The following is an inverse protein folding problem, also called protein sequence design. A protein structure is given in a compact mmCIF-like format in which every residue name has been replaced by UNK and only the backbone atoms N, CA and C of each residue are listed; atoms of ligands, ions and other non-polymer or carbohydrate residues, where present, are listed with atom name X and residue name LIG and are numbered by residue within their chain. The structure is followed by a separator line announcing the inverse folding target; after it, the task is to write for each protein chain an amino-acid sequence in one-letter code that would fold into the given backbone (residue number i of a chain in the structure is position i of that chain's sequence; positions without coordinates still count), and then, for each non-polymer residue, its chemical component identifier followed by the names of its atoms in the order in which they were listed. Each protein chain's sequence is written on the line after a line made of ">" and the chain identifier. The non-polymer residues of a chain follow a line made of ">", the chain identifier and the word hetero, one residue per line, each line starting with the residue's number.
data_IF_192880085580
#
_entry.id   IF_192880085580
#
_cell.length_a   1.000
_cell.length_b   1.000
_cell.length_c   1.000
_cell.angle_alpha   90.00
_cell.angle_beta   90.00
_cell.angle_gamma   90.00
#
_symmetry.space_group_name_H-M   'P 1'
#
loop_
_entity.id
_entity.type
_entity.pdbx_description
1 polymer ?
#
# COMPACT_ATOMS: atom_id res chain seq x y z
N UNK A 1 21.29 -52.42 -48.56
CA UNK A 1 21.98 -51.00 -48.39
C UNK A 1 22.23 -51.02 -46.62
N UNK A 2 22.91 -50.82 -46.24
CA UNK A 2 23.79 -50.39 -45.14
C UNK A 2 24.81 -49.48 -45.20
N UNK A 3 24.38 -48.53 -43.88
CA UNK A 3 25.42 -47.68 -43.00
C UNK A 3 25.00 -46.03 -43.00
N UNK A 4 24.51 -46.22 -41.39
CA UNK A 4 24.96 -45.06 -41.35
C UNK A 4 24.11 -44.41 -39.47
N UNK A 5 24.65 -43.88 -39.07
CA UNK A 5 26.33 -44.32 -37.85
C UNK A 5 25.96 -43.66 -36.78
N UNK A 6 26.61 -44.45 -36.07
CA UNK A 6 26.26 -43.84 -34.47
C UNK A 6 26.64 -42.43 -33.97
N UNK A 7 26.41 -42.34 -32.77
CA UNK A 7 26.74 -41.66 -32.14
C UNK A 7 26.40 -41.47 -30.65
N UNK A 8 27.14 -42.59 -29.97
CA UNK A 8 26.57 -42.86 -28.34
C UNK A 8 27.40 -41.48 -28.06
N UNK A 9 27.77 -40.67 -26.70
CA UNK A 9 27.88 -41.29 -24.99
C UNK A 9 26.92 -40.40 -24.68
N UNK A 10 25.98 -40.77 -23.39
CA UNK A 10 26.36 -41.07 -22.20
C UNK A 10 26.22 -40.23 -21.27
N UNK A 11 26.04 -40.63 -20.14
CA UNK A 11 25.85 -39.68 -18.56
C UNK A 11 25.26 -38.71 -17.98
N UNK A 12 24.69 -39.28 -17.67
CA UNK A 12 23.73 -38.96 -16.20
C UNK A 12 24.01 -38.24 -15.03
N UNK A 13 22.88 -37.53 -14.82
CA UNK A 13 22.86 -36.22 -13.11
C UNK A 13 22.56 -35.41 -13.44
N UNK A 14 21.41 -34.41 -13.73
CA UNK A 14 21.08 -33.60 -12.53
C UNK A 14 19.25 -33.89 -12.12
N UNK A 15 19.19 -34.22 -10.95
CA UNK A 15 17.68 -33.96 -10.03
C UNK A 15 17.78 -32.67 -9.81
N UNK A 16 16.39 -32.48 -10.33
CA UNK A 16 15.38 -31.57 -9.59
C UNK A 16 13.77 -32.31 -9.41
N UNK A 17 13.48 -32.37 -8.63
CA UNK A 17 11.98 -32.96 -8.55
C UNK A 17 11.38 -31.97 -8.74
N UNK A 18 10.44 -31.78 -9.73
CA UNK A 18 9.15 -31.37 -9.43
C UNK A 18 7.93 -31.64 -9.40
N UNK A 19 7.67 -31.81 -8.01
CA UNK A 19 6.62 -32.88 -7.99
C UNK A 19 5.20 -32.48 -8.75
N UNK A 20 4.49 -33.69 -9.35
CA UNK A 20 3.50 -33.49 -9.69
C UNK A 20 2.34 -32.73 -8.80
N UNK A 21 1.85 -31.51 -8.40
CA UNK A 21 1.14 -31.17 -7.48
C UNK A 21 -0.53 -31.08 -8.63
N UNK A 22 -0.54 -32.36 -8.82
CA UNK A 22 -2.09 -32.20 -9.47
C UNK A 22 -3.36 -31.81 -8.18
N UNK A 23 -3.28 -30.55 -7.96
CA UNK A 23 -4.52 -30.10 -7.09
C UNK A 23 -5.59 -29.55 -7.83
N UNK A 24 -6.47 -30.53 -8.47
CA UNK A 24 -8.25 -30.23 -8.33
C UNK A 24 -7.73 -28.65 -8.50
N UNK A 25 -8.58 -28.01 -9.80
CA UNK A 25 -9.05 -26.74 -10.10
C UNK A 25 -10.48 -27.26 -9.06
N UNK A 26 -11.16 -26.36 -8.27
CA UNK A 26 -12.32 -26.46 -7.56
C UNK A 26 -12.79 -25.65 -8.88
N UNK A 27 -14.04 -25.91 -8.97
CA UNK A 27 -14.80 -25.05 -9.78
C UNK A 27 -15.14 -23.95 -9.25
N UNK A 28 -14.51 -22.80 -9.87
CA UNK A 28 -14.13 -21.22 -9.43
C UNK A 28 -15.54 -20.89 -9.32
N UNK A 29 -16.55 -20.41 -8.22
CA UNK A 29 -17.63 -20.36 -7.90
C UNK A 29 -17.40 -18.22 -8.48
N UNK A 30 -17.68 -17.97 -10.08
CA UNK A 30 -17.64 -16.85 -10.24
C UNK A 30 -18.61 -16.15 -9.56
N UNK A 31 -18.03 -15.21 -8.24
CA UNK A 31 -18.93 -14.08 -7.83
C UNK A 31 -18.57 -13.34 -9.08
N UNK A 32 -20.12 -12.97 -9.30
CA UNK A 32 -19.87 -11.69 -9.99
C UNK A 32 -20.47 -10.55 -9.13
N UNK A 33 -19.21 -9.82 -9.22
CA UNK A 33 -19.49 -8.96 -8.50
C UNK A 33 -19.13 -7.26 -9.50
N UNK A 34 -19.49 -6.05 -8.99
CA UNK A 34 -19.28 -4.81 -9.93
C UNK A 34 -18.30 -4.66 -9.49
N UNK A 35 -17.54 -3.93 -10.51
CA UNK A 35 -16.35 -3.04 -10.83
C UNK A 35 -16.16 -2.92 -9.69
N UNK A 36 -17.09 -1.81 -9.59
CA UNK A 36 -16.77 -1.15 -7.97
C UNK A 36 -16.69 -1.91 -7.01
N UNK A 37 -17.42 -2.53 -6.10
CA UNK A 37 -17.42 -3.39 -5.48
C UNK A 37 -16.15 -4.67 -5.38
N UNK A 38 -15.63 -4.89 -6.34
CA UNK A 38 -13.99 -5.45 -6.45
C UNK A 38 -13.24 -4.57 -6.17
N UNK A 39 -13.01 -3.52 -6.63
CA UNK A 39 -12.16 -2.37 -6.32
C UNK A 39 -12.25 -2.05 -4.70
N UNK A 40 -13.16 -2.41 -3.64
CA UNK A 40 -13.24 -2.24 -2.43
C UNK A 40 -12.99 -3.18 -2.20
N UNK A 41 -12.90 -4.67 -2.50
CA UNK A 41 -12.38 -5.72 -1.80
C UNK A 41 -11.21 -6.05 -1.83
N UNK A 42 -10.40 -5.53 -3.46
CA UNK A 42 -9.38 -5.65 -3.42
C UNK A 42 -8.62 -4.84 -2.41
N UNK A 43 -8.79 -3.32 -2.42
CA UNK A 43 -8.40 -2.33 -1.13
C UNK A 43 -8.50 -2.54 -0.06
N UNK A 44 -9.53 -3.66 0.28
CA UNK A 44 -9.83 -4.38 2.10
C UNK A 44 -8.99 -5.25 2.05
N UNK A 45 -8.41 -6.00 1.00
CA UNK A 45 -7.24 -7.30 0.79
C UNK A 45 -6.20 -6.64 1.30
N UNK A 46 -5.59 -5.81 0.47
CA UNK A 46 -3.75 -4.80 0.60
C UNK A 46 -4.03 -4.10 1.83
N UNK A 47 -5.03 -3.20 2.73
CA UNK A 47 -5.01 -3.18 3.78
C UNK A 47 -5.02 -4.08 4.99
N UNK A 48 -5.55 -5.30 4.82
CA UNK A 48 -5.03 -6.49 5.68
C UNK A 48 -3.94 -6.47 5.65
N UNK A 49 -3.07 -6.81 4.68
CA UNK A 49 -1.80 -7.44 4.59
C UNK A 49 -0.72 -6.29 4.76
N UNK A 50 -1.41 -4.76 5.07
CA UNK A 50 -0.13 -4.37 5.58
C UNK A 50 0.93 -4.00 4.87
N UNK A 51 1.81 -3.99 5.81
CA UNK A 51 3.53 -3.64 6.12
C UNK A 51 3.75 -5.00 4.95
N UNK A 52 3.44 -6.09 4.62
CA UNK A 52 4.06 -7.16 3.75
C UNK A 52 3.98 -7.04 2.64
N UNK A 53 2.28 -6.40 1.87
CA UNK A 53 2.39 -6.40 0.42
C UNK A 53 1.86 -7.19 0.47
N UNK A 54 0.99 -7.18 -1.23
CA UNK A 54 0.54 -8.79 -1.98
C UNK A 54 1.08 -8.72 -3.31
N UNK A 55 1.03 -10.39 -3.57
CA UNK A 55 1.25 -10.17 -5.18
C UNK A 55 -0.07 -9.98 -5.72
N UNK A 56 -0.45 -10.37 -6.88
CA UNK A 56 -1.36 -10.16 -8.42
C UNK A 56 -1.83 -11.60 -7.42
N UNK A 57 -1.36 -12.54 -7.67
CA UNK A 57 -1.95 -13.81 -7.59
C UNK A 57 -2.49 -14.57 -6.27
N UNK A 58 -1.70 -13.75 -4.72
CA UNK A 58 -2.37 -13.65 -3.45
C UNK A 58 -3.68 -12.78 -3.62
N UNK A 59 -4.07 -11.90 -4.90
CA UNK A 59 -4.65 -11.07 -4.42
C UNK A 59 -5.89 -12.02 -5.04
N UNK A 60 -5.23 -12.70 -6.24
CA UNK A 60 -6.72 -13.54 -6.90
C UNK A 60 -7.04 -14.58 -6.54
N UNK A 61 -6.01 -15.20 -5.57
CA UNK A 61 -6.35 -16.50 -4.65
C UNK A 61 -7.23 -16.27 -3.48
N UNK A 62 -6.87 -15.04 -3.69
CA UNK A 62 -7.94 -14.31 -1.89
C UNK A 62 -9.61 -13.91 -2.24
N UNK A 63 -9.46 -13.05 -3.12
CA UNK A 63 -10.50 -12.95 -4.47
C UNK A 63 -11.65 -14.24 -5.02
N UNK A 64 -11.02 -15.37 -5.31
CA UNK A 64 -11.31 -16.29 -5.99
C UNK A 64 -11.86 -15.90 -7.41
N UNK A 65 -10.78 -15.27 -8.15
CA UNK A 65 -10.93 -14.34 -9.36
C UNK A 65 -9.83 -14.28 -10.09
N UNK A 66 -9.94 -14.63 -11.50
CA UNK A 66 -8.98 -14.52 -12.17
C UNK A 66 -7.62 -13.71 -12.13
N UNK A 67 -6.54 -13.19 -12.22
CA UNK A 67 -5.72 -12.56 -12.41
C UNK A 67 -5.62 -11.56 -13.54
N UNK A 68 -6.31 -11.84 -14.67
CA UNK A 68 -6.11 -11.58 -15.88
C UNK A 68 -7.21 -10.19 -15.76
N UNK A 69 -8.30 -10.42 -14.81
CA UNK A 69 -9.37 -10.00 -14.21
C UNK A 69 -9.14 -8.91 -13.20
N UNK A 70 -8.01 -8.72 -12.39
CA UNK A 70 -7.84 -8.21 -11.38
C UNK A 70 -6.59 -6.99 -12.12
N UNK A 71 -5.71 -7.32 -12.55
CA UNK A 71 -4.83 -6.42 -13.37
C UNK A 71 -5.62 -5.44 -13.57
N UNK A 72 -6.20 -5.02 -15.05
CA UNK A 72 -6.66 -3.38 -14.90
C UNK A 72 -7.28 -2.35 -13.93
N UNK A 73 -7.89 -3.60 -12.89
CA UNK A 73 -8.43 -2.79 -11.75
C UNK A 73 -7.54 -2.34 -11.14
N UNK A 74 -6.45 -2.87 -10.52
CA UNK A 74 -4.79 -2.46 -10.12
C UNK A 74 -4.01 -1.45 -10.62
N UNK A 75 -4.20 -1.82 -12.21
CA UNK A 75 -3.68 -0.53 -12.78
C UNK A 75 -4.41 0.80 -13.01
N UNK A 76 -5.55 0.53 -12.84
CA UNK A 76 -6.62 1.99 -12.89
C UNK A 76 -6.29 2.26 -11.19
N UNK A 77 -6.33 1.14 -10.18
CA UNK A 77 -6.00 2.07 -8.55
C UNK A 77 -4.78 2.83 -8.42
N UNK A 78 -3.66 2.15 -8.99
CA UNK A 78 -2.42 2.43 -9.42
C UNK A 78 -2.58 4.20 -10.18
N UNK A 79 -3.28 4.20 -11.26
CA UNK A 79 -3.37 5.06 -11.58
C UNK A 79 -3.85 6.61 -10.62
N UNK A 80 -4.96 6.27 -9.56
CA UNK A 80 -5.78 6.93 -9.16
C UNK A 80 -5.10 7.40 -8.19
N UNK A 81 -4.16 6.77 -7.82
CA UNK A 81 -2.98 6.75 -6.26
C UNK A 81 -3.49 6.23 -5.17
N UNK A 82 -4.63 4.99 -5.20
CA UNK A 82 -4.59 4.86 -4.10
C UNK A 82 -3.74 2.94 -3.63
N UNK A 83 -3.24 2.85 -4.41
CA UNK A 83 -2.37 1.53 -3.90
C UNK A 83 -0.90 2.20 -4.81
N UNK A 84 0.39 1.53 -4.31
CA UNK A 84 2.20 1.73 -4.56
C UNK A 84 2.13 0.30 -5.08
N UNK A 85 2.53 0.34 -6.14
CA UNK A 85 3.57 -1.17 -6.27
C UNK A 85 5.15 -0.85 -6.10
N UNK A 86 5.68 -1.49 -5.35
CA UNK A 86 7.51 -2.48 -5.22
C UNK A 86 7.09 -2.77 -5.81
N UNK A 87 8.67 -2.74 -7.13
CA UNK A 87 9.31 -4.07 -7.23
C UNK A 87 10.29 -4.63 -6.64
N UNK A 88 10.07 -5.98 -6.21
CA UNK A 88 11.39 -6.15 -5.04
C UNK A 88 12.34 -6.94 -5.83
N UNK A 89 11.92 -7.39 -6.99
CA UNK A 89 12.43 -8.37 -8.64
C UNK A 89 11.76 -8.15 -9.72
N UNK A 90 11.96 -8.90 -10.90
CA UNK A 90 11.62 -8.57 -12.10
C UNK A 90 9.97 -9.82 -12.45
N UNK A 91 10.36 -10.54 -11.28
CA UNK A 91 8.69 -11.47 -11.37
C UNK A 91 7.82 -11.24 -10.43
N UNK A 92 8.01 -10.52 -8.87
CA UNK A 92 7.97 -10.55 -7.68
C UNK A 92 7.60 -8.68 -7.53
N UNK A 93 6.26 -8.07 -8.22
CA UNK A 93 6.00 -6.75 -7.79
C UNK A 93 4.74 -7.07 -6.75
N UNK A 94 5.51 -6.79 -5.43
CA UNK A 94 4.17 -6.55 -4.62
C UNK A 94 3.70 -5.13 -4.34
N UNK A 95 1.76 -5.35 -4.12
CA UNK A 95 0.96 -4.22 -4.19
C UNK A 95 1.16 -3.68 -2.81
N UNK A 96 1.08 -2.28 -2.24
CA UNK A 96 0.95 -2.02 -0.93
C UNK A 96 -0.18 -0.97 -0.96
N UNK A 97 -0.88 -0.60 -0.17
CA UNK A 97 -1.41 0.97 0.58
C UNK A 97 -0.95 1.68 -0.06
N UNK A 98 -1.12 2.79 -0.54
CA UNK A 98 -0.59 3.97 -0.55
C UNK A 98 -0.63 4.46 0.49
N UNK A 99 0.03 4.21 1.40
CA UNK A 99 0.09 5.53 2.72
C UNK A 99 0.32 7.01 1.68
N UNK A 100 -0.58 7.53 2.09
CA UNK A 100 -1.15 9.09 2.20
C UNK A 100 0.06 9.76 2.94
N UNK A 101 0.85 9.55 3.39
CA UNK A 101 1.94 10.10 4.31
C UNK A 101 2.93 10.52 3.93
N UNK A 102 3.35 10.08 2.44
CA UNK A 102 4.48 10.46 1.90
C UNK A 102 4.61 11.98 1.13
N UNK A 103 3.32 13.11 1.35
CA UNK A 103 3.67 13.68 0.47
C UNK A 103 2.69 14.93 1.46
N UNK A 104 1.68 14.48 2.42
CA UNK A 104 0.59 15.16 3.11
C UNK A 104 0.62 14.91 4.33
N UNK A 105 1.32 14.04 5.03
CA UNK A 105 1.43 13.64 6.81
C UNK A 105 2.55 14.23 7.08
N UNK A 106 2.51 15.97 7.11
CA UNK A 106 2.09 16.71 8.46
C UNK A 106 0.70 16.54 8.60
N UNK A 107 -0.03 15.47 8.77
CA UNK A 107 -1.03 15.63 9.61
C UNK A 107 -1.52 15.19 11.08
N UNK A 108 -0.61 16.93 11.38
CA UNK A 108 -0.65 17.09 12.74
C UNK A 108 -1.72 16.57 13.66
N UNK A 109 -1.49 15.21 14.08
CA UNK A 109 -2.36 14.83 15.23
C UNK A 109 -2.70 16.05 16.17
N UNK A 110 -3.89 16.11 16.62
CA UNK A 110 -4.07 17.09 17.64
C UNK A 110 -3.48 17.07 18.94
N UNK A 111 -3.10 16.08 18.92
CA UNK A 111 -1.83 15.97 20.45
C UNK A 111 -0.81 16.52 19.68
N UNK A 112 -0.37 17.61 18.69
CA UNK A 112 0.84 18.58 18.63
C UNK A 112 -0.12 19.91 18.75
N UNK A 113 -1.56 20.03 19.54
CA UNK A 113 -1.58 21.25 19.86
C UNK A 113 -1.98 20.89 22.05
N UNK A 114 -1.61 20.29 21.76
CA UNK A 114 -1.34 19.47 23.53
C UNK A 114 -0.46 20.90 23.91
N UNK A 115 -0.99 21.72 25.05
CA UNK A 115 -0.62 22.62 26.23
C UNK A 115 -0.65 24.11 25.05
N UNK A 116 -1.46 23.90 23.97
CA UNK A 116 -1.69 25.67 23.14
C UNK A 116 -1.96 26.37 24.45
N UNK A 117 -1.37 27.65 24.24
CA UNK A 117 -1.79 28.57 25.69
C UNK A 117 -3.07 29.54 25.23
N UNK A 118 -3.18 29.17 23.44
CA UNK A 118 -4.64 30.21 23.29
C UNK A 118 -6.30 29.16 23.97
N UNK A 119 -5.92 27.91 24.22
CA UNK A 119 -7.36 27.41 24.84
C UNK A 119 -7.73 27.48 26.24
N UNK A 120 -6.99 27.94 27.17
CA UNK A 120 -7.27 29.13 28.27
C UNK A 120 -6.78 30.32 28.11
N UNK A 121 -6.62 31.59 27.09
CA UNK A 121 -6.59 32.65 26.75
C UNK A 121 -7.96 33.64 27.16
N UNK A 122 -7.99 33.77 28.30
CA UNK A 122 -8.82 35.15 28.72
C UNK A 122 -8.97 36.01 27.17
N UNK A 123 -8.52 36.70 26.43
CA UNK A 123 -8.00 37.23 25.41
C UNK A 123 -8.76 36.58 24.14
N UNK A 124 -9.10 35.60 23.96
CA UNK A 124 -9.22 34.78 23.14
C UNK A 124 -10.09 35.30 21.95
N UNK A 125 -11.19 35.38 22.60
CA UNK A 125 -12.09 36.54 21.84
C UNK A 125 -11.88 37.88 21.33
N UNK A 126 -10.96 38.54 21.74
CA UNK A 126 -10.37 40.00 20.68
C UNK A 126 -8.97 39.67 20.11
N UNK A 127 -8.39 38.47 20.23
CA UNK A 127 -7.28 38.04 19.45
C UNK A 127 -7.39 37.78 18.30
N UNK A 128 -6.33 38.58 17.54
CA UNK A 128 -6.37 38.39 15.63
C UNK A 128 -5.56 39.14 15.03
N UNK A 129 -5.43 38.32 13.87
CA UNK A 129 -3.86 39.40 12.93
C UNK A 129 -4.55 40.28 12.75
N UNK A 130 -3.90 41.67 13.20
CA UNK A 130 -3.54 42.92 12.88
C UNK A 130 -4.43 43.28 14.13
N UNK A 131 -4.72 43.23 15.27
CA UNK A 131 -5.75 43.05 16.03
C UNK A 131 -4.91 43.77 17.16
N UNK A 132 -4.92 44.97 18.41
CA UNK A 132 -4.08 44.83 19.21
C UNK A 132 -3.95 44.04 19.74
N UNK A 133 -4.57 42.72 20.63
CA UNK A 133 -4.06 41.27 21.27
C UNK A 133 -3.92 40.25 19.60
N UNK A 134 -2.79 40.23 19.14
CA UNK A 134 -2.59 39.41 18.24
C UNK A 134 -2.21 37.90 18.77
N UNK A 135 -2.04 36.97 17.67
CA UNK A 135 -1.38 35.98 17.91
C UNK A 135 0.25 35.89 17.97
N UNK A 136 0.76 36.49 16.76
CA UNK A 136 1.72 37.06 16.37
C UNK A 136 2.55 37.69 17.55
N UNK A 137 2.19 38.79 18.29
CA UNK A 137 2.77 39.49 19.59
C UNK A 137 2.82 38.92 20.66
N UNK A 138 2.34 37.32 20.63
CA UNK A 138 1.56 36.98 22.12
C UNK A 138 2.96 35.96 22.79
N UNK A 139 3.87 36.74 23.14
CA UNK A 139 4.72 35.89 24.32
C UNK A 139 4.32 34.44 24.47
N UNK A 140 3.38 34.29 24.98
CA UNK A 140 3.16 32.77 25.44
C UNK A 140 3.26 31.67 24.23
N UNK A 141 2.42 32.24 23.21
CA UNK A 141 2.58 31.72 21.82
C UNK A 141 3.99 31.50 21.37
N UNK A 142 5.05 32.22 21.18
CA UNK A 142 6.32 32.23 21.15
C UNK A 142 7.08 31.16 22.04
N UNK A 143 6.93 31.13 23.34
CA UNK A 143 8.02 30.55 23.71
C UNK A 143 6.93 29.04 23.69
N UNK A 144 5.76 28.79 23.42
CA UNK A 144 4.79 27.54 23.55
C UNK A 144 5.85 27.11 21.89
N UNK A 145 5.76 27.80 20.88
CA UNK A 145 6.25 27.02 19.60
C UNK A 145 7.85 26.67 19.65
N UNK A 146 8.69 27.56 20.45
CA UNK A 146 10.20 26.78 20.15
C UNK A 146 10.18 26.07 21.36
N UNK A 147 9.46 26.02 22.37
CA UNK A 147 9.87 24.76 23.08
C UNK A 147 8.67 23.61 22.19
N UNK A 148 8.14 23.61 21.02
CA UNK A 148 7.35 22.51 20.49
C UNK A 148 8.18 22.05 19.19
N UNK A 149 9.64 22.44 19.33
CA UNK A 149 10.73 22.10 17.74
C UNK A 149 12.00 21.30 18.62
N UNK A 150 11.91 20.96 19.98
CA UNK A 150 12.78 19.90 20.22
C UNK A 150 12.48 18.85 20.69
N UNK A 151 11.70 18.43 19.84
CA UNK A 151 11.52 16.70 19.64
C UNK A 151 11.69 16.17 18.11
#
# INVERSE_FOLDING_TARGET
>A
MIKNNRFGIASSELLIRYHVIVFLLPCVRLKVMSMNDLAKEVLNIIRTAGGKGLLIEEIASELGIDSQVIKPIIEQMMSEGLIKMQKQDQEDSRYFMKDTTDAESARSSLSDLNGCPCFHCLKISKCGIRQPDSPVACKEMEIWLVSSEDL
#
